data_IF_458272504499
#
_entry.id   IF_458272504499
#
_cell.length_a   1.000
_cell.length_b   1.000
_cell.length_c   1.000
_cell.angle_alpha   90.00
_cell.angle_beta   90.00
_cell.angle_gamma   90.00
#
_symmetry.space_group_name_H-M   'P 1'
#
loop_
_entity.id
_entity.type
_entity.pdbx_description
1 polymer ?
#
# COMPACT_ATOMS: atom_id res chain seq x y z
N UNK A 1 20.02 -6.47 -16.36
CA UNK A 1 19.08 -7.76 -15.38
C UNK A 1 17.49 -7.68 -15.65
N UNK A 2 16.46 -8.39 -15.93
CA UNK A 2 15.69 -8.50 -16.01
C UNK A 2 14.91 -7.81 -14.91
N UNK A 3 13.72 -7.74 -15.32
CA UNK A 3 12.64 -7.00 -14.04
C UNK A 3 11.66 -8.20 -13.54
N UNK A 4 11.82 -7.83 -12.33
CA UNK A 4 11.50 -8.65 -11.15
C UNK A 4 9.72 -8.66 -11.51
N UNK A 5 9.35 -10.19 -11.04
CA UNK A 5 8.14 -10.24 -11.52
C UNK A 5 7.18 -9.29 -10.21
N UNK A 6 5.86 -9.44 -10.27
CA UNK A 6 5.14 -8.71 -9.03
C UNK A 6 5.27 -9.00 -7.35
N UNK A 7 5.66 -10.71 -7.59
CA UNK A 7 5.77 -11.00 -6.90
C UNK A 7 7.24 -12.42 -6.83
N UNK A 8 8.19 -12.33 -6.26
CA UNK A 8 8.99 -13.28 -6.99
C UNK A 8 9.18 -13.90 -4.96
N UNK A 9 8.80 -15.18 -5.46
CA UNK A 9 8.82 -16.14 -4.26
C UNK A 9 10.13 -16.27 -3.33
N UNK A 10 11.46 -16.61 -4.45
CA UNK A 10 12.70 -16.59 -3.64
C UNK A 10 12.30 -14.99 -2.56
N UNK A 11 12.18 -13.95 -2.93
CA UNK A 11 12.39 -12.71 -2.09
C UNK A 11 11.27 -12.70 -0.61
N UNK A 12 9.98 -13.14 -1.26
CA UNK A 12 9.18 -13.68 0.18
C UNK A 12 9.86 -14.24 0.74
N UNK A 13 10.74 -15.74 0.65
CA UNK A 13 11.12 -16.22 1.32
C UNK A 13 12.33 -15.31 2.56
N UNK A 14 12.92 -14.88 1.92
CA UNK A 14 13.89 -14.35 2.41
C UNK A 14 13.35 -13.29 3.52
N UNK A 15 12.07 -12.28 2.61
CA UNK A 15 11.24 -11.41 3.83
C UNK A 15 10.24 -12.10 5.14
N UNK A 16 10.27 -13.57 4.76
CA UNK A 16 9.42 -14.58 5.80
C UNK A 16 10.56 -14.65 7.21
N UNK A 17 11.88 -15.12 6.29
CA UNK A 17 13.25 -15.44 7.09
C UNK A 17 13.44 -14.08 7.89
N UNK A 18 13.05 -13.28 8.01
CA UNK A 18 13.78 -11.82 8.47
C UNK A 18 12.48 -11.30 9.41
N UNK A 19 10.99 -11.51 9.02
CA UNK A 19 10.13 -10.33 9.53
C UNK A 19 9.10 -11.82 10.06
N UNK A 20 9.34 -12.88 9.86
CA UNK A 20 8.17 -14.03 10.41
C UNK A 20 7.17 -14.03 9.06
N UNK A 21 6.57 -14.74 9.49
CA UNK A 21 5.93 -15.88 8.28
C UNK A 21 4.74 -14.70 7.94
N UNK A 22 3.86 -14.51 6.73
CA UNK A 22 3.28 -13.37 6.40
C UNK A 22 1.57 -14.44 5.53
N UNK A 23 0.75 -13.27 5.60
CA UNK A 23 -0.58 -14.09 5.19
C UNK A 23 -0.44 -13.78 3.90
N UNK A 24 -0.60 -14.53 2.84
CA UNK A 24 -1.23 -14.64 1.21
C UNK A 24 -2.21 -14.86 1.18
N UNK A 25 -2.87 -13.56 0.53
CA UNK A 25 -4.75 -12.90 0.21
C UNK A 25 -4.34 -12.60 -0.91
N UNK A 26 -4.99 -12.81 -1.79
CA UNK A 26 -5.52 -13.16 -3.46
C UNK A 26 -7.14 -12.21 -3.50
N UNK A 27 -7.16 -11.44 -4.69
CA UNK A 27 -8.16 -10.34 -5.01
C UNK A 27 -8.35 -10.64 -6.24
N UNK A 28 -9.49 -10.93 -6.88
CA UNK A 28 -9.94 -10.39 -7.83
C UNK A 28 -10.50 -9.08 -8.17
N UNK A 29 -10.10 -8.19 -8.65
CA UNK A 29 -10.06 -6.89 -9.03
C UNK A 29 -10.83 -6.55 -10.15
N UNK A 30 -11.94 -6.33 -10.41
CA UNK A 30 -12.92 -5.71 -11.80
C UNK A 30 -12.65 -4.40 -11.73
N UNK A 31 -12.18 -3.62 -13.16
CA UNK A 31 -12.07 -2.34 -13.17
C UNK A 31 -12.22 -2.42 -14.69
N UNK A 32 -12.28 -1.18 -15.17
CA UNK A 32 -12.80 -0.47 -16.19
C UNK A 32 -11.72 -0.44 -17.41
N UNK A 33 -12.32 -0.73 -18.99
CA UNK A 33 -10.96 -0.61 -19.27
C UNK A 33 -10.13 0.62 -19.48
N UNK A 34 -10.74 1.67 -18.89
CA UNK A 34 -9.69 3.26 -19.22
C UNK A 34 -8.28 2.68 -17.95
N UNK A 35 -9.51 2.59 -16.72
CA UNK A 35 -8.43 1.88 -15.33
C UNK A 35 -7.27 0.92 -15.62
N UNK A 36 -8.21 -0.12 -16.35
CA UNK A 36 -6.87 -0.90 -16.61
C UNK A 36 -5.80 -0.73 -17.95
N UNK A 37 -6.09 -0.06 -18.52
CA UNK A 37 -5.54 0.75 -19.00
C UNK A 37 -4.17 1.64 -19.03
N UNK A 38 -4.96 2.26 -18.06
CA UNK A 38 -3.94 3.11 -16.86
C UNK A 38 -2.66 2.32 -16.01
N UNK A 39 -3.07 1.23 -15.22
CA UNK A 39 -2.09 0.48 -14.83
C UNK A 39 -1.85 -0.32 -15.59
N UNK A 40 -2.21 -1.01 -16.67
CA UNK A 40 -0.85 -1.73 -17.97
C UNK A 40 0.03 -1.03 -18.37
N UNK A 41 -0.02 0.69 -18.62
CA UNK A 41 0.93 1.63 -19.39
C UNK A 41 1.99 1.82 -17.75
N UNK A 42 1.50 1.75 -16.54
CA UNK A 42 2.53 2.34 -15.61
C UNK A 42 2.93 0.73 -15.05
N UNK A 43 2.74 -0.23 -14.58
CA UNK A 43 3.12 -1.45 -14.17
C UNK A 43 4.14 -2.16 -14.96
N UNK A 44 4.62 -2.00 -16.11
CA UNK A 44 5.68 -2.62 -16.78
C UNK A 44 6.76 -1.65 -16.88
N UNK A 45 6.42 -0.79 -16.81
CA UNK A 45 7.87 1.33 -16.84
C UNK A 45 8.07 1.32 -15.51
N UNK A 46 7.36 1.64 -15.21
CA UNK A 46 7.41 2.24 -13.37
C UNK A 46 7.70 1.45 -12.16
N UNK A 47 6.75 0.54 -12.24
CA UNK A 47 6.59 -0.42 -11.02
C UNK A 47 6.39 -2.00 -10.88
N UNK A 48 6.61 -2.79 -10.55
CA UNK A 48 6.12 -4.38 -10.80
C UNK A 48 5.33 -4.12 -9.58
N UNK A 49 5.46 -3.50 -8.06
CA UNK A 49 4.39 -4.07 -7.12
C UNK A 49 4.57 -3.19 -6.53
N UNK A 50 4.17 -2.80 -5.55
CA UNK A 50 3.89 -1.70 -4.22
C UNK A 50 4.29 -1.89 -2.88
N UNK A 51 5.20 -1.46 -2.15
CA UNK A 51 4.87 -1.50 -0.36
C UNK A 51 3.60 -0.77 0.06
N UNK A 52 2.84 -1.43 0.84
CA UNK A 52 1.94 -0.29 1.94
C UNK A 52 2.56 -0.42 3.52
N UNK A 53 2.45 0.40 3.98
CA UNK A 53 3.06 1.13 4.94
C UNK A 53 2.11 1.27 5.84
N UNK A 54 2.26 0.33 7.03
CA UNK A 54 1.10 0.16 7.69
C UNK A 54 1.92 0.84 8.96
N UNK A 55 1.89 2.42 9.26
CA UNK A 55 2.83 3.33 10.09
C UNK A 55 1.85 3.53 11.32
N UNK A 56 2.32 2.72 12.59
CA UNK A 56 1.98 3.07 13.94
C UNK A 56 3.16 3.66 14.75
N UNK A 57 2.29 4.88 15.61
CA UNK A 57 3.22 5.57 16.12
C UNK A 57 3.36 5.33 17.37
N UNK A 58 3.70 6.02 18.97
CA UNK A 58 4.06 5.66 20.14
C UNK A 58 2.42 5.61 20.63
N UNK A 59 1.30 6.09 19.98
CA UNK A 59 0.28 5.92 20.94
C UNK A 59 -0.06 4.62 20.42
N UNK A 60 0.03 4.11 19.45
CA UNK A 60 -0.44 2.54 18.57
C UNK A 60 -1.56 3.10 17.53
N UNK A 61 -1.68 4.59 17.17
CA UNK A 61 -2.38 5.04 15.93
C UNK A 61 -1.79 4.81 14.50
N UNK A 62 -2.15 4.39 13.54
CA UNK A 62 -2.00 4.11 12.16
C UNK A 62 -2.07 5.36 11.54
N UNK A 63 -0.85 6.26 11.23
CA UNK A 63 -0.77 7.47 10.19
C UNK A 63 -1.83 6.84 8.74
N UNK A 64 -2.47 7.58 8.27
CA UNK A 64 -2.82 7.76 7.45
C UNK A 64 -2.56 9.27 6.08
N UNK A 65 -3.03 9.06 4.69
CA UNK A 65 -2.43 10.29 4.09
C UNK A 65 -3.34 10.63 3.33
N UNK A 66 -3.49 12.03 2.65
CA UNK A 66 -4.34 12.51 1.23
C UNK A 66 -3.48 12.79 0.63
N UNK A 67 -3.74 13.08 -0.52
CA UNK A 67 -3.26 14.17 -1.69
C UNK A 67 -4.03 14.94 -1.93
N UNK A 68 -3.84 16.46 -2.83
CA UNK A 68 -4.69 17.28 -3.24
C UNK A 68 -5.69 16.98 -4.38
N UNK A 69 -5.20 16.16 -5.45
CA UNK A 69 -6.09 15.73 -6.23
C UNK A 69 -7.43 14.32 -5.71
N UNK A 70 -7.01 13.74 -4.51
CA UNK A 70 -8.28 13.06 -4.13
C UNK A 70 -9.33 13.96 -3.67
N UNK A 71 -10.80 12.85 -3.80
CA UNK A 71 -11.85 13.18 -3.45
C UNK A 71 -11.67 14.10 -1.73
N UNK A 72 -12.23 14.90 -1.69
CA UNK A 72 -12.15 15.41 -0.05
C UNK A 72 -12.39 14.52 1.04
N UNK A 73 -11.66 14.83 1.72
CA UNK A 73 -11.53 13.71 2.91
C UNK A 73 -11.29 12.40 2.63
N UNK A 74 -10.64 12.02 1.59
CA UNK A 74 -10.24 10.82 1.30
C UNK A 74 -8.82 10.75 1.50
N UNK A 75 -8.72 9.68 2.49
CA UNK A 75 -7.56 9.36 3.43
C UNK A 75 -7.34 7.97 3.16
N UNK A 76 -5.67 7.40 3.26
CA UNK A 76 -5.75 5.71 3.09
C UNK A 76 -4.30 5.54 4.04
N UNK A 77 -3.65 4.22 4.00
CA UNK A 77 -2.51 3.99 4.57
C UNK A 77 -1.30 5.08 3.01
N UNK A 78 -0.35 4.88 3.77
CA UNK A 78 0.87 5.13 3.17
C UNK A 78 1.30 3.80 1.77
N UNK A 79 1.28 4.54 0.73
CA UNK A 79 1.81 3.19 -0.23
C UNK A 79 2.70 4.21 -1.34
N UNK A 80 4.31 2.92 -1.73
CA UNK A 80 4.90 3.34 -2.82
C UNK A 80 5.44 2.70 -3.41
N UNK A 81 5.77 2.86 -4.96
CA UNK A 81 5.97 2.11 -5.40
C UNK A 81 7.33 1.19 -5.83
N UNK A 82 7.17 -0.15 -6.14
CA UNK A 82 8.69 -1.12 -5.86
C UNK A 82 9.38 -0.66 -7.51
N UNK A 83 10.30 -0.16 -7.73
CA UNK A 83 10.72 0.12 -9.12
C UNK A 83 11.28 -1.31 -9.57
N UNK A 84 11.26 -1.48 -11.39
CA UNK A 84 11.15 -2.68 -11.77
C UNK A 84 12.44 -3.73 -11.34
N UNK A 85 13.51 -3.27 -11.07
CA UNK A 85 14.57 -4.00 -10.54
C UNK A 85 15.11 -3.56 -9.14
N UNK A 86 14.32 -2.75 -8.28
CA UNK A 86 14.21 -2.55 -6.89
C UNK A 86 13.74 -4.01 -6.27
N UNK A 87 14.40 -4.19 -4.49
CA UNK A 87 13.83 -5.22 -4.15
C UNK A 87 13.13 -4.18 -2.83
N UNK A 88 12.38 -5.34 -2.19
CA UNK A 88 11.26 -4.60 -1.43
C UNK A 88 12.05 -3.98 -0.19
N UNK A 89 12.67 -4.48 0.47
CA UNK A 89 13.45 -3.54 1.21
C UNK A 89 14.16 -2.25 1.34
N UNK A 90 15.04 -2.76 -0.02
CA UNK A 90 15.08 -0.91 -0.48
C UNK A 90 13.87 -0.22 -0.49
N UNK A 91 12.77 -0.55 -1.04
CA UNK A 91 11.49 0.06 -1.84
C UNK A 91 10.72 0.85 -0.38
N UNK A 92 10.49 -0.07 1.15
CA UNK A 92 9.91 0.67 1.95
C UNK A 92 11.16 1.63 2.61
N UNK A 93 11.79 1.15 3.01
CA UNK A 93 12.84 2.31 3.57
C UNK A 93 12.77 3.70 2.22
N UNK A 94 13.09 3.67 1.05
CA UNK A 94 13.28 5.02 0.36
C UNK A 94 11.71 5.82 0.28
N UNK A 95 10.56 4.66 0.39
CA UNK A 95 9.15 5.47 0.50
C UNK A 95 9.21 5.96 1.73
N UNK A 96 8.89 5.13 2.76
CA UNK A 96 9.12 5.83 4.22
C UNK A 96 9.89 7.05 4.45
N UNK A 97 10.66 7.25 3.85
CA UNK A 97 11.76 8.61 3.84
C UNK A 97 11.11 9.30 3.08
N UNK A 98 11.01 9.39 1.81
CA UNK A 98 10.12 10.56 0.71
C UNK A 98 8.97 10.64 1.32
N UNK A 99 8.06 9.44 1.19
CA UNK A 99 6.39 10.00 2.17
C UNK A 99 6.47 10.87 3.20
N UNK A 100 7.13 10.51 4.23
CA UNK A 100 7.06 11.26 5.37
C UNK A 100 8.31 11.79 6.39
N UNK A 101 9.21 11.75 6.03
CA UNK A 101 10.73 12.08 6.75
C UNK A 101 11.04 11.46 7.83
N UNK A 102 10.08 10.20 8.78
CA UNK A 102 9.97 9.83 9.75
C UNK A 102 11.42 8.82 10.31
N UNK A 103 11.63 8.94 11.00
CA UNK A 103 12.66 7.39 11.60
C UNK A 103 11.63 6.67 12.05
N UNK A 104 11.73 5.26 11.39
CA UNK A 104 10.76 4.53 11.43
C UNK A 104 11.35 2.98 11.45
N UNK A 105 11.27 2.11 12.29
CA UNK A 105 11.74 0.68 11.70
C UNK A 105 10.80 -0.36 11.17
N UNK A 106 10.98 -1.05 10.41
CA UNK A 106 10.09 -2.11 10.09
C UNK A 106 9.76 -3.55 10.98
N UNK A 107 8.60 -3.53 10.91
CA UNK A 107 8.96 -4.44 12.31
C UNK A 107 8.36 -6.48 11.72
N UNK A 108 7.30 -5.82 10.64
CA UNK A 108 6.81 -7.14 10.68
C UNK A 108 6.13 -7.14 8.97
N UNK A 109 6.71 -8.01 7.69
CA UNK A 109 5.51 -7.97 6.98
C UNK A 109 4.66 -8.93 7.32
N UNK A 110 3.15 -7.73 7.09
CA UNK A 110 1.54 -8.84 7.67
C UNK A 110 1.32 -9.45 6.46
N UNK A 111 1.35 -9.11 4.85
CA UNK A 111 0.72 -9.88 4.21
C UNK A 111 1.74 -9.57 2.51
N UNK A 112 1.51 -10.78 1.77
CA UNK A 112 1.38 -10.10 0.15
C UNK A 112 0.10 -10.12 -0.48
N UNK A 113 -0.12 -9.33 -0.68
CA UNK A 113 -1.76 -8.91 -1.45
C UNK A 113 -1.62 -8.90 -2.81
N UNK A 114 -2.11 -9.94 -3.42
CA UNK A 114 -2.15 -10.61 -4.97
C UNK A 114 -3.10 -10.01 -5.63
N UNK A 115 -3.26 -9.03 -6.41
CA UNK A 115 -4.19 -8.72 -7.44
C UNK A 115 -4.40 -9.19 -8.92
N UNK A 116 -5.56 -9.63 -9.07
CA UNK A 116 -5.23 -9.76 -10.45
C UNK A 116 -7.08 -8.95 -11.26
N UNK A 117 -6.50 -7.29 -11.37
CA UNK A 117 -6.82 -6.63 -12.48
C UNK A 117 -7.77 -7.45 -13.49
N UNK A 118 -8.64 -6.96 -13.81
CA UNK A 118 -9.40 -7.14 -14.90
C UNK A 118 -10.65 -6.35 -16.03
N UNK A 119 -10.73 -6.10 -16.58
CA UNK A 119 -12.18 -5.84 -17.60
C UNK A 119 -13.12 -6.78 -18.05
N UNK A 120 -12.48 -8.14 -17.59
CA UNK A 120 -13.17 -9.68 -18.33
C UNK A 120 -12.80 -10.07 -19.24
N UNK A 121 -11.94 -8.71 -20.74
CA UNK A 121 -11.28 -9.42 -21.31
C UNK A 121 -9.89 -9.66 -21.30
N UNK A 122 -8.89 -9.22 -20.33
CA UNK A 122 -7.37 -8.17 -20.46
C UNK A 122 -7.43 -8.72 -18.90
N UNK A 123 -6.41 -8.78 -18.82
CA UNK A 123 -5.81 -9.15 -17.28
C UNK A 123 -4.72 -8.72 -16.80
N UNK A 124 -4.50 -7.59 -15.74
CA UNK A 124 -2.71 -7.85 -15.16
C UNK A 124 -2.36 -8.07 -13.73
N UNK A 125 -1.63 -8.83 -13.66
CA UNK A 125 -0.81 -8.92 -12.13
C UNK A 125 -0.31 -8.11 -11.63
N UNK A 126 -0.87 -7.76 -10.21
CA UNK A 126 -0.22 -6.60 -8.91
C UNK A 126 0.19 -7.62 -8.09
N UNK A 127 0.81 -6.63 -7.26
CA UNK A 127 0.96 -7.01 -5.77
C UNK A 127 1.26 -5.71 -4.75
N UNK A 128 0.64 -5.75 -3.58
CA UNK A 128 1.10 -4.76 -2.56
C UNK A 128 2.22 -5.91 -1.46
N UNK A 129 3.31 -5.78 -1.00
CA UNK A 129 3.88 -6.07 0.23
C UNK A 129 3.49 -5.37 1.34
N UNK A 130 2.46 -5.52 2.52
CA UNK A 130 2.20 -4.83 3.42
C UNK A 130 2.88 -4.81 4.58
N UNK A 131 3.82 -3.83 5.18
CA UNK A 131 4.23 -4.05 6.17
C UNK A 131 3.90 -3.22 7.42
N UNK A 132 3.98 -3.70 8.82
CA UNK A 132 3.96 -2.79 10.21
C UNK A 132 5.58 -2.34 10.02
N UNK A 133 5.08 -1.07 10.28
CA UNK A 133 6.57 -0.09 10.42
C UNK A 133 6.11 0.41 11.81
N UNK A 134 7.21 0.67 12.59
CA UNK A 134 6.94 1.13 13.87
C UNK A 134 7.57 2.49 13.46
N UNK A 135 7.20 3.69 14.05
CA UNK A 135 7.78 5.09 13.69
C UNK A 135 8.01 5.78 15.67
N UNK A 136 9.15 6.60 15.84
CA UNK A 136 9.57 6.29 16.76
C UNK A 136 8.22 8.08 17.42
N UNK A 137 7.73 8.55 16.53
CA UNK A 137 6.72 9.67 16.67
C UNK A 137 7.81 11.07 15.82
N UNK A 138 6.68 12.25 16.16
CA UNK A 138 7.45 13.31 15.23
C UNK A 138 6.29 13.67 14.30
N UNK A 139 6.57 14.95 13.67
CA UNK A 139 5.24 15.44 12.47
C UNK A 139 5.74 14.80 11.59
N UNK A 140 5.05 14.13 11.28
CA UNK A 140 5.40 13.56 9.58
C UNK A 140 5.88 14.48 8.64
N UNK A 141 6.84 14.57 7.46
CA UNK A 141 6.52 15.82 6.75
C UNK A 141 7.36 15.49 5.48
N UNK A 142 7.04 15.14 3.78
CA UNK A 142 7.37 14.46 2.58
C UNK A 142 8.64 15.08 2.42
N UNK A 143 9.35 14.49 2.43
CA UNK A 143 11.19 14.66 2.11
C UNK A 143 11.23 14.89 -0.10
N UNK A 144 9.98 14.08 -0.36
CA UNK A 144 10.20 14.17 -1.87
C UNK A 144 8.67 15.30 -2.50
N UNK A 145 8.91 16.73 -2.79
CA UNK A 145 7.60 17.47 -3.45
C UNK A 145 6.59 16.70 -4.92
N UNK A 146 7.68 15.78 -5.04
CA UNK A 146 6.94 14.70 -6.39
C UNK A 146 5.81 13.81 -5.31
N UNK A 147 5.19 13.50 -3.99
CA UNK A 147 4.15 12.76 -3.39
C UNK A 147 3.58 13.35 -2.97
N UNK A 148 3.70 15.15 -3.04
CA UNK A 148 2.56 15.93 -2.87
C UNK A 148 1.13 15.28 -1.60
N UNK A 149 1.57 15.00 -0.32
CA UNK A 149 1.26 14.40 0.47
C UNK A 149 0.43 16.34 1.18
N UNK A 150 -1.09 16.24 0.68
CA UNK A 150 -1.52 17.60 1.53
C UNK A 150 -1.27 17.12 2.72
N UNK A 151 -2.21 16.26 3.31
CA UNK A 151 -2.75 16.13 4.94
C UNK A 151 -2.05 15.05 5.76
N UNK A 152 -1.33 14.64 6.73
CA UNK A 152 -1.65 12.99 7.45
C UNK A 152 -2.71 13.18 9.13
N UNK A 153 -3.72 12.12 8.61
CA UNK A 153 -4.28 11.66 9.73
C UNK A 153 -3.99 10.29 10.61
N UNK A 154 -3.97 10.77 12.04
CA UNK A 154 -3.88 9.14 12.70
C UNK A 154 -5.27 8.75 13.01
N UNK A 155 -4.88 7.46 13.08
CA UNK A 155 -6.40 6.68 13.27
C UNK A 155 -6.46 5.58 13.95
N UNK A 156 -7.15 4.83 14.95
CA UNK A 156 -7.09 3.92 15.58
C UNK A 156 -7.07 2.29 14.48
N UNK A 157 -6.80 1.53 15.02
CA UNK A 157 -6.30 0.48 13.75
C UNK A 157 -7.62 0.28 13.34
N UNK A 158 -9.00 0.06 14.52
CA UNK A 158 -9.85 -0.84 13.83
C UNK A 158 -10.63 0.27 12.95
N UNK A 159 -10.71 1.86 13.02
CA UNK A 159 -10.68 2.86 12.19
C UNK A 159 -10.42 2.52 11.03
N UNK A 160 -10.13 1.64 10.45
CA UNK A 160 -8.73 1.58 9.01
C UNK A 160 -10.22 0.46 8.40
N UNK A 161 -11.03 -0.18 8.82
CA UNK A 161 -12.33 -0.09 8.34
C UNK A 161 -13.06 0.88 7.74
N UNK A 162 -13.59 1.75 8.70
CA UNK A 162 -14.28 3.14 8.55
C UNK A 162 -13.67 3.86 7.20
N UNK A 163 -12.46 3.83 7.37
CA UNK A 163 -11.33 4.51 5.75
C UNK A 163 -11.60 3.58 3.99
N UNK A 164 -11.66 2.15 4.48
CA UNK A 164 -11.83 1.11 3.67
C UNK A 164 -13.34 1.85 3.15
N UNK A 165 -14.55 1.87 4.06
CA UNK A 165 -15.40 1.49 3.71
C UNK A 165 -15.62 2.89 2.72
N UNK A 166 -15.07 4.22 3.16
CA UNK A 166 -15.18 5.36 2.18
C UNK A 166 -14.59 5.33 1.37
N UNK A 167 -13.31 4.61 1.14
CA UNK A 167 -12.74 4.63 -0.36
C UNK A 167 -13.57 3.63 -1.24
N UNK A 168 -14.31 2.59 -0.67
CA UNK A 168 -15.65 2.18 -1.40
C UNK A 168 -16.65 2.63 -2.37
N UNK A 169 -16.84 3.71 -1.31
CA UNK A 169 -18.50 4.98 -1.72
C UNK A 169 -17.87 6.50 -2.41
N UNK A 170 -16.58 6.22 -3.46
CA UNK A 170 -15.90 7.21 -3.88
C UNK A 170 -16.39 7.37 -5.30
N UNK A 171 -16.99 8.71 -5.60
CA UNK A 171 -17.63 8.72 -7.04
C UNK A 171 -17.21 8.01 -8.09
N UNK A 172 -17.94 7.66 -9.39
CA UNK A 172 -17.94 7.01 -9.84
C UNK A 172 -16.63 6.90 -10.87
N UNK A 173 -15.94 8.15 -10.84
CA UNK A 173 -14.13 8.26 -11.36
C UNK A 173 -13.56 8.14 -10.51
N UNK A 174 -14.04 7.65 -9.28
CA UNK A 174 -12.52 7.53 -8.74
C UNK A 174 -12.89 5.84 -8.27
N UNK A 175 -13.69 4.89 -8.83
CA UNK A 175 -14.77 3.63 -8.03
C UNK A 175 -13.28 2.83 -8.11
N UNK A 176 -12.91 2.38 -9.28
CA UNK A 176 -12.18 1.38 -9.43
C UNK A 176 -10.98 1.72 -8.58
N UNK A 177 -10.05 2.89 -8.17
CA UNK A 177 -9.84 3.18 -7.70
C UNK A 177 -9.29 3.02 -5.83
N UNK A 178 -10.76 3.46 -5.77
CA UNK A 178 -11.07 3.31 -4.47
C UNK A 178 -11.07 2.12 -3.60
N UNK A 179 -11.91 1.39 -4.58
CA UNK A 179 -12.04 -0.22 -4.66
C UNK A 179 -10.66 -1.08 -4.16
N UNK A 180 -9.63 -0.83 -4.98
CA UNK A 180 -8.47 -0.96 -4.79
C UNK A 180 -7.85 -0.70 -3.51
N UNK A 181 -7.41 0.37 -3.41
CA UNK A 181 -6.76 1.33 -2.02
C UNK A 181 -7.97 0.87 -0.59
N UNK A 182 -8.97 0.21 -0.78
CA UNK A 182 -10.16 -0.21 0.50
C UNK A 182 -9.28 -1.48 1.00
N UNK A 183 -8.10 -2.68 -0.51
CA UNK A 183 -8.52 -3.84 0.20
C UNK A 183 -7.12 -3.31 0.95
N UNK A 184 -6.58 -3.01 1.03
CA UNK A 184 -4.82 -2.55 1.48
C UNK A 184 -5.73 -2.25 2.80
N UNK A 185 -6.14 -0.93 3.53
CA UNK A 185 -6.85 -0.53 4.80
C UNK A 185 -7.39 -1.39 5.69
N UNK A 186 -8.36 -2.46 4.54
CA UNK A 186 -9.04 -3.52 5.28
C UNK A 186 -8.44 -4.88 6.01
N UNK A 187 -7.13 -5.09 4.89
CA UNK A 187 -6.06 -6.20 5.50
C UNK A 187 -5.35 -5.68 6.85
N UNK A 188 -5.22 -4.20 6.20
CA UNK A 188 -4.73 -3.53 7.76
C UNK A 188 -4.91 -3.62 8.71
N UNK A 189 -6.35 -3.31 9.00
CA UNK A 189 -7.71 -3.55 10.07
C UNK A 189 -7.43 -4.83 10.69
N UNK A 190 -7.84 -5.85 10.09
CA UNK A 190 -7.92 -7.29 10.02
C UNK A 190 -6.63 -8.08 10.79
N UNK A 191 -5.48 -7.72 10.38
CA UNK A 191 -3.97 -8.07 10.58
C UNK A 191 -3.77 -7.26 12.07
N UNK A 192 -3.88 -5.92 12.10
CA UNK A 192 -3.61 -5.49 13.41
C UNK A 192 -4.56 -5.91 14.65
N UNK A 193 -6.21 -6.28 14.46
CA UNK A 193 -6.98 -6.08 15.14
C UNK A 193 -7.22 -8.28 15.53
N UNK A 194 -6.28 -9.13 14.96
CA UNK A 194 -6.29 -10.41 15.51
C UNK A 194 -5.61 -11.13 16.33
N UNK A 195 -4.59 -9.90 17.68
CA UNK A 195 -3.88 -9.78 18.17
C UNK A 195 -5.18 -10.07 20.05
N UNK A 196 -5.46 -10.85 19.79
CA UNK A 196 -6.30 -11.29 21.41
C UNK A 196 -5.97 -12.51 21.11
#
# INVERSE_FOLDING_TARGET
>A
MAALPPVDPQEVVRLECEFGPCARLSYDVPMSASSLDYWMRRVPSRRRAEVGMVVVGPEGRVLTHTKPHYPVRTFRILTGGIKPRERVLPAIRREMWEETGLNATVERLLAVLEYRFTDGARQLSFATYLFLVRSDGGAPSPQDEDERISEFREVLPGDLNGVADRLERLPQQWDDWGRFRAIGNRAAAQLLGGKT
#
